data_IF_026645483028
#
_entry.id   IF_026645483028
#
_cell.length_a   1.000
_cell.length_b   1.000
_cell.length_c   1.000
_cell.angle_alpha   90.00
_cell.angle_beta   90.00
_cell.angle_gamma   90.00
#
_symmetry.space_group_name_H-M   'P 1'
#
loop_
_entity.id
_entity.type
_entity.pdbx_description
1 polymer ?
#
# COMPACT_ATOMS: atom_id res chain seq x y z
N UNK A 1 0.25 -14.48 14.86
CA UNK A 1 1.33 -15.22 13.79
C UNK A 1 0.13 -15.54 12.64
N UNK A 2 0.30 -15.27 11.03
CA UNK A 2 -0.62 -15.21 10.40
C UNK A 2 -0.14 -16.37 9.67
N UNK A 3 -1.26 -16.85 8.63
CA UNK A 3 -1.05 -18.24 8.56
C UNK A 3 -0.45 -18.41 6.64
N UNK A 4 -0.36 -17.02 6.14
CA UNK A 4 0.02 -17.12 4.94
C UNK A 4 -0.02 -15.39 4.79
N UNK A 5 0.94 -15.07 3.48
CA UNK A 5 1.01 -13.56 2.81
C UNK A 5 0.42 -14.05 1.45
N UNK A 6 -0.18 -13.24 0.81
CA UNK A 6 -0.45 -12.84 -0.76
C UNK A 6 -0.24 -11.60 -0.81
N UNK A 7 0.32 -11.35 -2.68
CA UNK A 7 0.79 -10.07 -2.49
C UNK A 7 0.22 -9.91 -4.12
N UNK A 8 -0.70 -9.50 -4.25
CA UNK A 8 -1.45 -8.79 -5.60
C UNK A 8 -0.60 -7.65 -6.41
N UNK A 9 -0.56 -7.67 -7.27
CA UNK A 9 -0.27 -6.42 -8.34
C UNK A 9 -1.53 -5.83 -9.03
N UNK A 10 -2.68 -5.95 -8.86
CA UNK A 10 -3.72 -5.32 -9.52
C UNK A 10 -5.00 -5.72 -8.66
N UNK A 11 -5.78 -5.30 -8.96
CA UNK A 11 -7.10 -4.90 -8.60
C UNK A 11 -7.82 -5.95 -8.64
N UNK A 12 -8.09 -6.45 -9.79
CA UNK A 12 -8.78 -7.76 -9.82
C UNK A 12 -8.27 -8.95 -8.94
N UNK A 13 -6.97 -9.41 -8.98
CA UNK A 13 -6.44 -10.50 -8.28
C UNK A 13 -6.91 -9.89 -6.47
N UNK A 14 -6.75 -8.88 -6.29
CA UNK A 14 -7.61 -7.99 -5.06
C UNK A 14 -8.88 -8.90 -4.88
N UNK A 15 -9.63 -8.55 -5.75
CA UNK A 15 -11.12 -8.96 -6.09
C UNK A 15 -11.53 -10.56 -6.10
N UNK A 16 -10.42 -11.35 -6.66
CA UNK A 16 -10.01 -12.75 -6.73
C UNK A 16 -10.35 -12.87 -4.80
N UNK A 17 -9.14 -12.88 -4.55
CA UNK A 17 -8.81 -12.97 -3.27
C UNK A 17 -10.06 -13.01 -2.21
N UNK A 18 -10.19 -11.73 -2.36
CA UNK A 18 -11.34 -11.57 -1.43
C UNK A 18 -13.07 -12.71 -1.80
N UNK A 19 -13.04 -12.47 -2.97
CA UNK A 19 -13.73 -13.92 -2.91
C UNK A 19 -13.94 -15.07 -2.16
N UNK A 20 -12.28 -15.37 -2.56
CA UNK A 20 -12.17 -16.96 -2.16
C UNK A 20 -11.82 -16.43 -0.58
N UNK A 21 -11.58 -15.68 0.04
CA UNK A 21 -11.65 -15.44 1.62
C UNK A 21 -12.76 -15.69 2.40
N UNK A 22 -13.91 -15.15 1.24
CA UNK A 22 -15.22 -15.24 2.03
C UNK A 22 -15.79 -16.82 1.62
N UNK A 23 -15.64 -17.46 0.59
CA UNK A 23 -16.00 -18.72 0.52
C UNK A 23 -15.42 -19.76 1.75
N UNK A 24 -14.07 -19.51 1.54
CA UNK A 24 -13.14 -20.53 2.66
C UNK A 24 -13.31 -19.78 4.13
N UNK A 25 -13.94 -18.84 4.56
CA UNK A 25 -13.76 -17.60 5.70
C UNK A 25 -12.88 -17.64 6.48
N UNK A 26 -11.68 -17.61 5.48
CA UNK A 26 -10.39 -17.12 5.84
C UNK A 26 -10.44 -15.51 6.15
N UNK A 27 -10.22 -15.05 7.18
CA UNK A 27 -9.82 -13.68 7.55
C UNK A 27 -8.65 -13.22 7.04
N UNK A 28 -8.46 -12.35 6.21
CA UNK A 28 -7.85 -11.26 5.57
C UNK A 28 -6.83 -10.07 6.29
N UNK A 29 -6.01 -9.90 6.93
CA UNK A 29 -5.07 -9.18 7.08
C UNK A 29 -4.11 -7.79 6.02
N UNK A 30 -4.99 -6.73 5.85
CA UNK A 30 -4.59 -5.58 5.09
C UNK A 30 -3.10 -5.17 5.13
N UNK A 31 -2.60 -5.21 3.89
CA UNK A 31 -1.21 -3.93 4.43
C UNK A 31 -1.18 -3.59 3.10
N UNK A 32 -0.47 -2.08 3.53
CA UNK A 32 0.36 -0.88 2.24
C UNK A 32 1.90 -1.88 1.92
N UNK A 33 3.14 -1.02 2.71
CA UNK A 33 4.00 -1.33 3.40
C UNK A 33 4.82 -1.79 4.23
N UNK A 34 3.71 -2.63 4.91
CA UNK A 34 3.54 -3.42 6.56
C UNK A 34 4.50 -2.28 7.25
N UNK A 35 4.96 -0.72 7.10
CA UNK A 35 5.80 -0.42 7.79
C UNK A 35 5.43 0.41 9.26
N UNK A 36 4.20 -0.26 9.85
CA UNK A 36 3.77 0.40 10.76
C UNK A 36 4.63 0.35 12.27
N UNK A 37 6.15 0.60 12.05
CA UNK A 37 7.10 0.35 12.86
C UNK A 37 6.41 0.68 14.17
N UNK A 38 6.38 -0.22 15.58
CA UNK A 38 6.03 0.36 16.47
C UNK A 38 4.46 0.14 17.44
N UNK A 39 3.50 -0.05 16.23
CA UNK A 39 2.28 -0.12 16.11
C UNK A 39 1.90 -1.67 15.86
N UNK A 40 3.14 -2.49 15.45
CA UNK A 40 2.42 -3.89 15.13
C UNK A 40 3.34 -4.22 13.85
N UNK A 41 4.04 -3.17 13.31
CA UNK A 41 4.78 -3.33 11.78
C UNK A 41 3.63 -4.17 10.87
N UNK A 42 3.50 -5.35 9.96
CA UNK A 42 3.06 -5.71 8.98
C UNK A 42 2.20 -7.13 10.17
N UNK A 43 2.21 -7.09 11.41
CA UNK A 43 1.48 -8.29 12.41
C UNK A 43 0.04 -7.76 12.13
N UNK A 44 -0.75 -9.25 11.59
CA UNK A 44 -2.18 -9.43 12.31
C UNK A 44 -2.76 -9.31 13.38
N UNK A 45 -3.68 -8.62 13.66
CA UNK A 45 -4.02 -8.84 14.96
C UNK A 45 -4.80 -10.27 15.56
N UNK A 46 -5.84 -10.84 14.44
CA UNK A 46 -6.17 -12.35 14.60
C UNK A 46 -4.78 -13.36 14.67
N UNK A 47 -5.70 -14.50 14.77
CA UNK A 47 -4.10 -15.53 14.35
C UNK A 47 -4.27 -16.32 13.10
N UNK A 48 -4.03 -17.03 12.46
CA UNK A 48 -4.20 -17.69 11.42
C UNK A 48 -4.97 -16.57 10.39
N UNK A 49 -4.93 -15.32 9.89
CA UNK A 49 -5.33 -14.53 8.93
C UNK A 49 -4.07 -14.69 7.94
N UNK A 50 -4.81 -14.33 6.84
CA UNK A 50 -3.47 -14.26 5.48
C UNK A 50 -3.19 -12.95 5.35
N UNK A 51 -2.31 -12.18 5.54
CA UNK A 51 -1.82 -10.74 5.39
C UNK A 51 -1.98 -10.66 3.52
N UNK A 52 -2.78 -9.56 2.89
CA UNK A 52 -3.17 -8.97 1.76
C UNK A 52 -1.95 -7.97 1.56
N UNK A 53 -1.28 -8.16 1.63
CA UNK A 53 0.34 -7.08 0.84
C UNK A 53 -0.27 -6.37 -0.19
N UNK A 54 -0.36 -4.83 -0.23
CA UNK A 54 -0.33 -4.66 -1.69
C UNK A 54 0.40 -3.50 -2.17
N UNK A 55 1.90 -3.95 -1.49
CA UNK A 55 2.94 -3.02 -1.86
C UNK A 55 3.14 -3.46 -3.64
N UNK A 56 2.69 -3.98 -3.97
CA UNK A 56 3.37 -4.35 -5.51
C UNK A 56 2.50 -3.32 -6.21
N UNK A 57 1.13 -2.70 -5.52
CA UNK A 57 0.15 -2.06 -6.49
C UNK A 57 1.09 -0.41 -6.20
N UNK A 58 1.53 -0.13 -6.75
CA UNK A 58 2.91 1.25 -7.05
C UNK A 58 2.44 2.23 -8.35
N UNK A 59 1.46 2.20 -8.83
CA UNK A 59 0.86 3.23 -9.95
C UNK A 59 0.80 4.66 -9.22
N UNK A 60 1.33 6.07 -9.62
CA UNK A 60 0.80 6.88 -9.47
C UNK A 60 0.05 7.45 -10.66
N UNK A 61 -1.44 7.57 -10.23
CA UNK A 61 -2.33 7.77 -11.35
C UNK A 61 -2.25 9.42 -11.62
N UNK A 62 -2.28 10.03 -10.66
CA UNK A 62 -2.36 11.67 -11.01
C UNK A 62 -1.55 12.44 -10.22
N UNK A 63 -1.00 13.66 -10.51
CA UNK A 63 -0.19 14.82 -10.03
C UNK A 63 -0.55 16.11 -10.30
N UNK A 64 -1.29 16.72 -9.10
CA UNK A 64 -2.33 17.95 -9.85
C UNK A 64 -1.06 18.86 -9.29
N UNK A 65 -0.16 19.68 -10.04
CA UNK A 65 0.29 20.68 -9.65
C UNK A 65 -0.53 21.80 -9.03
N UNK A 66 -1.67 22.37 -9.99
CA UNK A 66 -2.32 23.66 -9.44
C UNK A 66 -3.00 23.69 -7.99
N UNK A 67 -3.70 22.15 -8.21
CA UNK A 67 -4.43 22.26 -6.88
C UNK A 67 -3.97 21.62 -5.56
N UNK A 68 -2.68 20.83 -5.98
CA UNK A 68 -1.47 20.72 -4.71
C UNK A 68 -2.20 18.89 -4.12
N UNK A 69 -2.33 18.02 -4.97
CA UNK A 69 -2.85 16.71 -5.03
C UNK A 69 -2.30 15.76 -5.58
N UNK A 70 -2.36 14.49 -5.38
CA UNK A 70 -2.06 13.37 -5.73
C UNK A 70 -2.96 12.09 -5.94
N UNK A 71 -3.32 11.43 -6.51
CA UNK A 71 -3.82 9.67 -6.76
C UNK A 71 -3.02 8.48 -6.90
N UNK A 72 -2.60 8.04 -5.84
CA UNK A 72 -1.84 7.18 -5.85
C UNK A 72 -2.21 5.90 -5.17
N UNK A 73 -1.80 4.12 -5.71
CA UNK A 73 -1.82 3.23 -5.13
C UNK A 73 -1.25 3.27 -3.50
N UNK A 74 -1.70 1.99 -2.93
CA UNK A 74 -1.49 1.77 -1.29
C UNK A 74 0.60 1.31 -1.07
N UNK A 75 1.20 1.05 -2.74
CA UNK A 75 2.15 0.37 -2.59
C UNK A 75 3.26 1.75 -2.57
N UNK A 76 3.20 3.11 -3.30
CA UNK A 76 3.43 3.91 -3.31
C UNK A 76 4.02 4.27 -2.43
N UNK A 77 5.44 4.84 -2.19
CA UNK A 77 6.05 5.47 -0.59
C UNK A 77 6.36 6.71 -0.99
N UNK A 78 6.57 7.99 0.35
CA UNK A 78 6.74 9.48 0.07
C UNK A 78 8.23 10.00 -1.03
N UNK A 79 9.11 8.51 -0.89
CA UNK A 79 10.52 8.62 -2.06
C UNK A 79 10.08 8.36 -3.94
N UNK A 80 8.73 7.56 -3.81
CA UNK A 80 8.42 7.08 -5.47
C UNK A 80 7.74 8.70 -5.32
N UNK A 81 6.94 8.97 -4.73
CA UNK A 81 6.19 10.06 -4.59
C UNK A 81 7.04 11.32 -5.35
N UNK A 82 8.11 11.60 -4.25
CA UNK A 82 8.86 12.52 -4.40
C UNK A 82 9.54 12.20 -5.29
N UNK A 83 10.32 11.51 -6.06
CA UNK A 83 10.58 11.21 -7.22
C UNK A 83 10.20 11.46 -8.49
N UNK A 84 8.64 11.46 -8.42
CA UNK A 84 7.85 11.71 -9.44
C UNK A 84 7.50 13.13 -9.52
N UNK A 85 7.40 13.98 -8.32
CA UNK A 85 7.43 15.25 -8.43
C UNK A 85 8.57 15.83 -8.90
N UNK A 86 9.60 15.41 -9.01
CA UNK A 86 10.89 15.85 -9.04
C UNK A 86 11.10 16.05 -10.50
N UNK A 87 10.95 14.33 -10.78
CA UNK A 87 10.68 14.16 -12.54
C UNK A 87 10.05 14.92 -13.19
N UNK A 88 8.53 15.37 -12.85
CA UNK A 88 7.82 16.40 -13.46
C UNK A 88 8.29 17.77 -13.54
N UNK A 89 9.45 18.23 -12.44
CA UNK A 89 9.85 19.44 -11.94
C UNK A 89 8.47 20.26 -12.09
N UNK A 90 7.87 19.76 -10.56
CA UNK A 90 6.57 20.25 -10.11
C UNK A 90 7.42 21.25 -8.71
N UNK A 91 6.50 22.71 -8.85
CA UNK A 91 6.67 23.07 -7.40
C UNK A 91 5.93 22.62 -6.20
N UNK A 92 5.93 21.23 -6.14
CA UNK A 92 5.25 20.73 -4.98
C UNK A 92 6.11 19.87 -3.94
N UNK A 93 5.53 19.50 -2.52
CA UNK A 93 7.01 18.81 -1.90
C UNK A 93 5.58 17.21 -1.02
N UNK A 94 6.03 16.46 -0.61
CA UNK A 94 5.14 15.61 -0.16
C UNK A 94 5.14 16.03 1.23
N UNK A 95 3.63 15.46 1.85
CA UNK A 95 3.42 16.01 3.56
C UNK A 95 4.20 16.02 4.31
N UNK A 96 5.10 14.49 4.38
CA UNK A 96 5.96 14.08 5.24
C UNK A 96 7.64 13.97 4.94
N UNK A 97 8.35 14.37 5.29
CA UNK A 97 9.91 13.78 5.35
C UNK A 97 9.45 12.59 6.09
N UNK A 98 9.08 12.04 5.45
CA UNK A 98 9.23 10.39 5.96
C UNK A 98 10.96 9.84 5.97
N UNK A 99 11.18 8.95 6.95
CA UNK A 99 12.92 8.83 7.37
C UNK A 99 13.24 7.18 6.40
N UNK A 100 12.03 7.30 5.09
CA UNK A 100 12.45 6.34 3.82
C UNK A 100 11.98 5.12 3.97
N UNK A 101 10.94 4.79 5.37
CA UNK A 101 10.51 3.06 5.10
C UNK A 101 9.08 3.19 5.42
N UNK A 102 8.47 4.03 5.14
CA UNK A 102 7.30 4.26 4.43
C UNK A 102 6.98 5.43 3.41
#
# INVERSE_FOLDING_TARGET
>A
VPSGAVRPSKVEQVRQIVKLANVYKVPLWTVSRGKNLGYGGSGSVTKGCVILDLQQMKNIMEVNEEYGYAIVEPGVSFFDLFNEIQRRGFNLWPSVPAMGWG
#
